data_IF_876296416123
#
_entry.id   IF_876296416123
#
_cell.length_a   1.000
_cell.length_b   1.000
_cell.length_c   1.000
_cell.angle_alpha   90.00
_cell.angle_beta   90.00
_cell.angle_gamma   90.00
#
_symmetry.space_group_name_H-M   'P 1'
#
loop_
_entity.id
_entity.type
_entity.pdbx_description
1 polymer ?
#
# COMPACT_ATOMS: atom_id res chain seq x y z
N UNK A 1 45.32 29.67 -10.42
CA UNK A 1 43.65 29.69 -9.49
C UNK A 1 43.12 29.43 -10.20
N UNK A 2 42.64 28.24 -9.22
CA UNK A 2 41.53 27.42 -9.23
C UNK A 2 40.23 27.66 -9.35
N UNK A 3 38.85 27.39 -10.22
CA UNK A 3 37.57 27.60 -9.58
C UNK A 3 37.22 27.02 -10.91
N UNK A 4 36.42 25.37 -10.91
CA UNK A 4 35.79 24.86 -10.49
C UNK A 4 34.52 24.48 -11.58
N UNK A 5 33.98 23.90 -11.99
CA UNK A 5 33.17 23.07 -13.02
C UNK A 5 31.85 23.12 -12.19
N UNK A 6 30.43 23.52 -12.33
CA UNK A 6 29.38 23.35 -11.76
C UNK A 6 28.49 22.25 -12.36
N UNK A 7 28.40 21.28 -11.11
CA UNK A 7 27.71 20.84 -11.33
C UNK A 7 26.01 21.21 -11.07
N UNK A 8 24.91 21.30 -11.64
CA UNK A 8 23.73 21.82 -10.84
C UNK A 8 22.86 20.68 -10.56
N UNK A 9 23.26 19.98 -9.12
CA UNK A 9 21.78 19.68 -8.73
C UNK A 9 20.90 19.86 -8.72
N UNK A 10 19.19 19.56 -9.06
CA UNK A 10 18.45 20.41 -8.72
C UNK A 10 17.97 19.71 -7.93
N UNK A 11 18.40 19.92 -6.58
CA UNK A 11 17.42 19.85 -4.97
C UNK A 11 15.73 20.53 -5.29
N UNK A 12 14.77 19.83 -4.85
CA UNK A 12 13.44 20.47 -4.84
C UNK A 12 13.71 21.15 -3.38
N UNK A 13 13.46 22.12 -3.64
CA UNK A 13 13.69 23.18 -2.39
C UNK A 13 11.96 23.35 -1.90
N UNK A 14 11.70 23.08 -1.38
CA UNK A 14 10.30 23.44 -0.24
C UNK A 14 9.62 24.76 -0.34
N UNK A 15 8.69 24.83 -0.71
CA UNK A 15 7.99 26.20 -0.67
C UNK A 15 7.89 26.39 0.31
N UNK A 16 7.89 27.92 1.11
CA UNK A 16 7.76 27.75 2.47
C UNK A 16 6.28 28.10 2.99
N UNK A 17 5.29 28.15 1.94
CA UNK A 17 3.61 28.59 2.43
C UNK A 17 2.89 27.50 2.94
N UNK A 18 3.57 26.29 3.03
CA UNK A 18 2.49 25.32 3.97
C UNK A 18 3.20 24.64 5.43
N UNK A 19 3.04 25.86 6.19
CA UNK A 19 3.64 25.41 7.30
C UNK A 19 2.43 25.21 8.26
N UNK A 20 1.37 25.03 8.00
CA UNK A 20 -0.05 25.35 8.70
C UNK A 20 -0.18 23.59 8.77
N UNK A 21 0.11 22.74 8.32
CA UNK A 21 -0.30 21.23 8.41
C UNK A 21 0.68 20.62 9.37
N UNK A 22 0.27 20.08 9.93
CA UNK A 22 1.07 19.26 11.14
C UNK A 22 2.82 19.29 11.20
N UNK A 23 3.17 20.37 12.03
CA UNK A 23 4.52 20.03 12.51
C UNK A 23 4.92 19.28 12.63
N UNK A 24 5.49 18.24 12.17
CA UNK A 24 6.41 17.36 13.06
C UNK A 24 6.89 17.48 14.27
N UNK A 25 6.29 16.78 15.38
CA UNK A 25 7.14 17.17 16.62
C UNK A 25 8.21 16.13 16.74
N UNK A 26 9.69 16.52 16.60
CA UNK A 26 10.43 15.75 16.54
C UNK A 26 10.36 14.90 17.72
N UNK A 27 10.48 13.68 17.75
CA UNK A 27 10.18 12.65 18.88
C UNK A 27 9.17 11.80 19.44
N UNK A 28 7.55 12.62 18.80
CA UNK A 28 6.48 11.54 19.12
C UNK A 28 6.08 10.69 17.96
N UNK A 29 6.22 9.56 18.53
CA UNK A 29 5.55 8.22 17.50
C UNK A 29 4.93 8.67 16.93
N UNK A 30 4.82 8.77 15.55
CA UNK A 30 3.42 8.64 14.46
C UNK A 30 3.25 7.43 14.77
N UNK A 31 1.55 7.19 15.32
CA UNK A 31 0.75 6.40 15.14
C UNK A 31 0.58 5.92 13.44
N UNK A 32 0.91 4.88 12.90
CA UNK A 32 0.02 4.59 12.29
C UNK A 32 -0.76 4.23 11.60
N UNK A 33 -1.55 4.36 10.43
CA UNK A 33 -2.53 4.06 9.98
C UNK A 33 -2.97 3.05 8.86
N UNK A 34 -3.65 1.87 9.40
CA UNK A 34 -3.91 0.87 8.22
C UNK A 34 -5.25 1.52 7.77
N UNK A 35 -4.83 1.20 6.05
CA UNK A 35 -6.55 1.82 5.20
C UNK A 35 -6.28 -0.01 4.09
N UNK A 36 -7.55 0.01 4.24
CA UNK A 36 -8.12 -0.63 2.93
C UNK A 36 -8.29 -0.37 1.33
N UNK A 37 -7.09 0.43 0.66
CA UNK A 37 -7.12 0.91 -0.02
C UNK A 37 -7.98 0.51 -1.89
N UNK A 38 -9.21 -0.42 -1.17
CA UNK A 38 -10.09 -1.01 -2.67
C UNK A 38 -10.85 0.03 -3.28
N UNK A 39 -11.04 0.94 -2.66
CA UNK A 39 -12.02 2.03 -3.57
C UNK A 39 -13.56 1.85 -2.50
N UNK A 40 -13.70 0.90 -1.90
CA UNK A 40 -15.18 0.48 -1.45
C UNK A 40 -15.12 0.93 0.43
N UNK A 41 -14.53 0.06 0.49
CA UNK A 41 -13.91 0.60 2.04
C UNK A 41 -13.67 1.72 2.67
N UNK A 42 -13.05 2.59 1.81
CA UNK A 42 -12.49 3.65 1.85
C UNK A 42 -12.69 4.41 0.88
N UNK A 43 -13.37 5.55 0.46
CA UNK A 43 -13.62 5.98 -1.23
C UNK A 43 -11.91 6.97 -1.44
N UNK A 44 -12.09 7.43 -2.61
CA UNK A 44 -10.51 7.74 -3.27
C UNK A 44 -10.53 8.82 -2.61
N UNK A 45 -11.82 9.87 -2.56
CA UNK A 45 -11.67 11.18 -2.13
C UNK A 45 -10.81 11.15 -0.27
N UNK A 46 -11.97 10.11 0.16
CA UNK A 46 -11.35 10.10 1.47
C UNK A 46 -9.71 10.00 1.95
N UNK A 47 -9.36 8.83 1.21
CA UNK A 47 -7.93 8.18 0.78
C UNK A 47 -6.79 9.61 0.47
N UNK A 48 -7.35 10.70 -0.93
CA UNK A 48 -6.44 11.83 -0.69
C UNK A 48 -6.40 12.67 0.52
N UNK A 49 -7.10 12.70 0.95
CA UNK A 49 -7.67 13.40 2.13
C UNK A 49 -6.14 12.96 3.54
N UNK A 50 -6.56 11.57 3.42
CA UNK A 50 -6.05 10.77 4.56
C UNK A 50 -4.28 10.99 4.57
N UNK A 51 -4.00 10.90 2.96
CA UNK A 51 -2.35 10.95 1.98
C UNK A 51 -1.92 12.39 2.84
N UNK A 52 -2.91 13.64 2.45
CA UNK A 52 -2.30 14.79 2.90
C UNK A 52 -2.42 15.01 4.06
N UNK A 53 -2.90 14.63 5.00
CA UNK A 53 -2.98 14.55 6.49
C UNK A 53 -1.81 13.77 7.08
N UNK A 54 -1.22 12.53 6.73
CA UNK A 54 -0.50 11.94 7.14
C UNK A 54 0.89 11.42 6.24
N UNK A 55 1.06 11.91 5.49
CA UNK A 55 1.73 11.48 4.37
C UNK A 55 2.05 10.21 3.87
N UNK A 56 2.89 9.64 3.09
CA UNK A 56 3.14 8.00 2.80
C UNK A 56 3.43 7.42 3.93
N UNK A 57 4.93 7.85 4.92
CA UNK A 57 5.07 7.27 5.84
C UNK A 57 4.26 6.97 7.37
N UNK A 58 2.89 7.83 6.98
CA UNK A 58 1.91 7.04 8.15
C UNK A 58 0.95 6.14 7.75
N UNK A 59 1.03 5.67 7.06
CA UNK A 59 -0.06 5.05 6.24
C UNK A 59 0.21 3.10 5.77
N UNK A 60 0.03 2.30 6.33
CA UNK A 60 0.14 1.33 6.28
C UNK A 60 -1.27 0.67 5.28
N UNK A 61 -0.58 -0.31 4.16
CA UNK A 61 -1.91 -0.95 3.48
C UNK A 61 -2.17 -2.16 4.22
N UNK A 62 -3.62 -2.60 4.45
CA UNK A 62 -3.89 -3.70 4.66
C UNK A 62 -4.84 -4.42 3.62
N UNK A 63 -5.19 -5.78 3.40
CA UNK A 63 -6.14 -5.73 2.13
C UNK A 63 -7.40 -6.28 3.04
N UNK A 64 -7.50 -6.46 4.64
CA UNK A 64 -8.72 -7.15 4.89
C UNK A 64 -9.26 -8.20 4.39
N UNK A 65 -8.80 -8.86 3.63
CA UNK A 65 -8.54 -10.04 2.65
C UNK A 65 -9.39 -11.47 3.76
N UNK A 66 -10.17 -11.97 3.12
CA UNK A 66 -10.83 -13.05 3.72
C UNK A 66 -10.57 -14.04 2.46
N UNK A 67 -11.39 -15.25 2.33
CA UNK A 67 -11.26 -16.29 1.70
C UNK A 67 -12.44 -15.87 0.25
N UNK A 68 -12.54 -15.23 -0.02
CA UNK A 68 -12.90 -14.03 -1.27
C UNK A 68 -11.95 -13.84 -2.23
N UNK A 69 -10.68 -13.67 -1.61
CA UNK A 69 -9.56 -12.58 -2.25
C UNK A 69 -9.13 -13.40 -3.16
N UNK A 70 -8.85 -13.09 -4.46
CA UNK A 70 -8.87 -13.53 -5.90
C UNK A 70 -10.02 -14.10 -6.36
N UNK A 71 -10.77 -15.11 -5.71
CA UNK A 71 -12.06 -14.86 -6.68
C UNK A 71 -12.77 -14.02 -7.53
N UNK A 72 -13.23 -14.87 -8.53
CA UNK A 72 -14.10 -14.05 -9.68
C UNK A 72 -15.45 -13.21 -9.10
N UNK A 73 -15.50 -12.41 -9.39
CA UNK A 73 -17.01 -11.91 -9.18
C UNK A 73 -18.45 -12.86 -8.87
N UNK A 74 -18.99 -12.73 -7.99
CA UNK A 74 -20.32 -13.68 -8.07
C UNK A 74 -19.49 -14.92 -7.40
N UNK A 75 -19.01 -14.85 -6.75
CA UNK A 75 -18.32 -16.04 -6.31
C UNK A 75 -18.89 -16.45 -4.69
N UNK A 76 -19.22 -17.31 -4.18
CA UNK A 76 -20.16 -17.54 -2.90
C UNK A 76 -19.35 -18.55 -1.88
N UNK A 77 -19.08 -17.87 -0.64
CA UNK A 77 -18.21 -18.83 0.33
C UNK A 77 -19.15 -18.28 1.30
N UNK A 78 -18.57 -19.32 2.13
CA UNK A 78 -19.06 -19.07 3.77
C UNK A 78 -17.68 -18.82 4.73
N UNK A 79 -17.56 -18.20 5.63
CA UNK A 79 -16.70 -17.46 6.87
C UNK A 79 -17.61 -17.25 8.26
N UNK A 80 -17.56 -18.33 9.69
CA UNK A 80 -18.23 -18.13 10.49
C UNK A 80 -19.63 -18.74 10.40
N UNK A 81 -19.82 -19.24 9.64
CA UNK A 81 -21.31 -19.84 9.17
C UNK A 81 -22.01 -18.60 8.01
N UNK A 82 -21.80 -17.86 8.34
CA UNK A 82 -22.42 -16.36 7.28
C UNK A 82 -21.61 -16.42 6.14
N UNK A 83 -22.68 -16.61 4.83
CA UNK A 83 -22.75 -17.15 2.98
C UNK A 83 -22.39 -15.63 3.26
N UNK A 84 -21.19 -15.27 2.02
CA UNK A 84 -20.59 -13.72 1.29
C UNK A 84 -20.71 -14.33 0.05
N UNK A 85 -21.01 -12.90 -0.28
CA UNK A 85 -20.80 -12.88 -2.04
C UNK A 85 -19.72 -12.08 -2.47
N UNK A 86 -18.81 -12.46 -3.22
CA UNK A 86 -17.94 -11.47 -3.99
C UNK A 86 -18.18 -10.56 -5.02
N UNK A 87 -18.45 -9.40 -5.14
CA UNK A 87 -18.85 -8.10 -6.17
C UNK A 87 -17.56 -7.39 -6.08
N UNK A 88 -17.05 -6.55 -7.28
CA UNK A 88 -16.69 -5.39 -7.42
C UNK A 88 -15.16 -4.93 -6.62
N UNK A 89 -14.55 -6.33 -6.59
CA UNK A 89 -13.59 -6.31 -5.46
C UNK A 89 -13.72 -6.82 -3.80
N UNK A 90 -14.84 -6.62 -3.61
CA UNK A 90 -15.02 -6.62 -2.09
C UNK A 90 -16.19 -7.89 -1.41
N UNK A 91 -15.68 -8.49 -0.68
CA UNK A 91 -16.88 -9.41 -0.11
C UNK A 91 -18.34 -8.79 0.95
N UNK A 92 -19.09 -9.06 0.42
CA UNK A 92 -20.29 -8.57 0.87
C UNK A 92 -21.06 -9.65 1.88
N UNK A 93 -22.32 -9.44 2.52
CA UNK A 93 -22.79 -10.56 3.45
C UNK A 93 -24.13 -11.03 2.17
N UNK A 94 -24.51 -12.17 1.98
CA UNK A 94 -25.12 -12.58 1.03
C UNK A 94 -26.12 -11.97 0.76
N UNK A 95 -27.16 -11.42 1.18
CA UNK A 95 -28.39 -10.50 1.36
C UNK A 95 -27.80 -8.84 0.97
N UNK A 96 -26.36 -8.62 0.61
CA UNK A 96 -25.79 -7.58 0.16
C UNK A 96 -26.09 -6.33 0.81
N UNK A 97 -26.31 -6.81 2.17
CA UNK A 97 -26.43 -5.29 3.15
C UNK A 97 -25.50 -4.29 3.27
N UNK A 98 -24.14 -5.34 3.60
CA UNK A 98 -23.04 -4.97 4.20
C UNK A 98 -21.59 -5.07 3.59
N UNK A 99 -20.60 -4.32 3.52
CA UNK A 99 -19.36 -5.11 3.30
C UNK A 99 -18.83 -5.83 4.39
N UNK A 100 -18.26 -7.31 4.31
CA UNK A 100 -17.97 -8.24 4.96
C UNK A 100 -16.89 -8.83 4.65
N UNK A 101 -15.46 -7.56 4.89
CA UNK A 101 -13.83 -8.07 4.22
C UNK A 101 -13.71 -7.54 2.96
N UNK A 102 -12.78 -7.72 2.38
CA UNK A 102 -12.52 -7.66 0.85
C UNK A 102 -11.90 -8.23 0.47
N UNK A 103 -12.20 -8.74 -0.91
CA UNK A 103 -11.95 -9.61 -1.90
C UNK A 103 -10.39 -9.31 -3.11
N UNK A 104 -9.77 -7.87 -2.51
CA UNK A 104 -8.81 -7.38 -3.34
C UNK A 104 -7.45 -7.79 -2.90
N UNK A 105 -6.28 -8.39 -3.50
CA UNK A 105 -5.11 -8.42 -3.36
C UNK A 105 -4.23 -7.35 -3.16
N UNK A 106 -3.34 -7.08 -2.54
CA UNK A 106 -2.35 -6.39 -2.21
C UNK A 106 -2.22 -5.28 -3.47
N UNK A 107 -1.49 -5.98 -4.56
CA UNK A 107 -1.17 -5.47 -5.77
C UNK A 107 -2.34 -4.86 -6.32
N UNK A 108 -3.51 -4.99 -6.20
CA UNK A 108 -5.04 -4.61 -6.61
C UNK A 108 -5.07 -3.08 -5.64
N UNK A 109 -4.75 -2.37 -4.80
CA UNK A 109 -4.62 -1.46 -3.34
C UNK A 109 -3.13 -0.57 -3.93
N UNK A 110 -2.37 -1.05 -4.87
CA UNK A 110 -0.95 -0.48 -4.67
C UNK A 110 -2.00 0.35 -5.90
N UNK A 111 -2.82 0.15 -7.24
CA UNK A 111 -3.50 0.28 -8.03
C UNK A 111 -4.05 1.43 -7.90
N UNK A 112 -4.81 0.64 -7.15
CA UNK A 112 -6.15 2.39 -6.70
C UNK A 112 -5.60 3.29 -6.29
N UNK A 113 -4.30 3.04 -5.59
CA UNK A 113 -3.65 4.43 -4.88
C UNK A 113 -2.98 5.28 -6.11
N UNK A 114 -2.80 4.74 -6.96
CA UNK A 114 -1.75 5.16 -8.24
C UNK A 114 -2.74 5.79 -9.48
N UNK A 115 -3.69 4.84 -8.96
CA UNK A 115 -4.66 5.62 -10.74
C UNK A 115 -5.85 6.27 -9.82
N UNK A 116 -6.01 6.35 -8.96
CA UNK A 116 -7.41 6.56 -8.62
C UNK A 116 -7.16 8.16 -7.45
N UNK A 117 -5.82 7.48 -6.49
CA UNK A 117 -5.87 8.86 -5.35
C UNK A 117 -4.65 9.54 -5.63
N UNK A 118 -3.93 9.28 -7.03
CA UNK A 118 -2.73 9.78 -7.62
C UNK A 118 -1.00 9.78 -6.65
N UNK A 119 -1.03 9.07 -5.87
CA UNK A 119 -0.17 8.62 -5.21
C UNK A 119 1.11 7.49 -6.23
N UNK A 120 2.51 8.27 -6.07
CA UNK A 120 3.59 7.94 -6.53
C UNK A 120 3.65 6.33 -6.20
N UNK A 121 3.83 5.82 -7.05
CA UNK A 121 4.38 4.04 -7.36
C UNK A 121 5.11 4.26 -6.05
N UNK A 122 6.08 4.25 -6.24
CA UNK A 122 7.34 4.55 -4.56
C UNK A 122 6.44 4.60 -3.34
N UNK A 123 5.71 5.73 -3.68
CA UNK A 123 5.12 5.91 -1.85
C UNK A 123 3.75 4.44 -1.47
N UNK A 124 3.27 4.35 -2.66
CA UNK A 124 2.41 3.02 -2.06
C UNK A 124 3.10 1.83 -2.19
N UNK A 125 4.00 1.44 -2.88
CA UNK A 125 4.96 0.45 -2.47
C UNK A 125 5.49 0.31 -0.94
N UNK A 126 5.97 1.70 -0.40
CA UNK A 126 6.48 1.77 0.44
C UNK A 126 5.22 1.63 2.04
N UNK A 127 4.06 2.33 1.40
CA UNK A 127 2.65 2.13 2.11
C UNK A 127 2.44 0.25 2.26
N UNK A 128 2.78 -0.18 1.19
CA UNK A 128 2.26 -1.80 1.19
C UNK A 128 4.02 -2.67 2.28
N UNK A 129 4.97 -2.07 2.20
CA UNK A 129 6.22 -3.17 2.54
C UNK A 129 7.25 -2.46 3.66
N UNK A 130 7.54 -0.92 3.37
CA UNK A 130 8.33 -0.36 4.76
C UNK A 130 7.74 0.10 5.61
N UNK A 131 6.77 0.76 5.68
CA UNK A 131 5.74 0.91 6.61
C UNK A 131 5.04 -0.12 7.50
N UNK A 132 4.26 -1.06 6.83
CA UNK A 132 4.09 -2.45 7.93
C UNK A 132 5.29 -2.73 8.45
N UNK A 133 6.35 -2.88 7.94
CA UNK A 133 7.69 -3.40 8.23
C UNK A 133 8.47 -2.86 9.46
N UNK A 134 8.15 -1.69 9.42
CA UNK A 134 8.66 -0.83 10.50
C UNK A 134 7.21 -1.01 11.92
N UNK A 135 6.61 -0.51 11.42
CA UNK A 135 5.08 -0.81 12.74
C UNK A 135 5.04 -1.78 13.47
N UNK A 136 5.64 -3.09 12.73
CA UNK A 136 5.49 -4.09 13.47
C UNK A 136 6.73 -4.93 14.07
N UNK A 137 7.91 -3.77 14.05
CA UNK A 137 9.45 -4.20 14.30
C UNK A 137 10.36 -5.12 13.45
N UNK A 138 9.98 -5.33 12.38
CA UNK A 138 10.59 -6.16 11.47
C UNK A 138 11.81 -5.64 11.07
N UNK A 139 13.13 -5.79 11.18
CA UNK A 139 14.34 -5.17 10.88
C UNK A 139 15.07 -5.56 9.78
N UNK A 140 14.55 -6.64 8.78
CA UNK A 140 14.65 -7.63 8.10
C UNK A 140 14.05 -7.67 6.73
N UNK A 141 12.71 -6.84 6.43
CA UNK A 141 11.69 -6.78 5.87
C UNK A 141 11.73 -5.48 5.33
N UNK A 142 10.41 -5.55 3.86
CA UNK A 142 10.49 -3.97 3.49
C UNK A 142 11.01 -3.38 2.84
N UNK A 143 12.71 -3.74 2.41
CA UNK A 143 13.70 -2.90 1.91
C UNK A 143 14.78 -4.12 1.14
N UNK A 144 14.66 -3.35 -0.02
CA UNK A 144 15.69 -3.90 -0.97
C UNK A 144 17.04 -3.12 -0.58
N UNK A 145 17.73 -3.68 0.36
CA UNK A 145 19.21 -3.58 1.21
C UNK A 145 20.08 -4.60 1.55
N UNK A 146 21.23 -4.62 1.23
CA UNK A 146 22.14 -5.68 1.12
C UNK A 146 22.18 -6.02 3.08
N UNK A 147 22.05 -7.68 3.30
CA UNK A 147 21.94 -7.91 4.42
C UNK A 147 19.81 -7.94 5.14
N UNK A 148 18.95 -7.90 4.46
CA UNK A 148 17.65 -7.97 4.42
C UNK A 148 17.64 -8.99 3.94
N UNK A 149 16.07 -9.48 4.41
CA UNK A 149 15.62 -11.21 3.75
C UNK A 149 15.73 -10.96 2.06
N UNK A 150 15.39 -12.07 1.38
CA UNK A 150 15.37 -11.78 0.11
C UNK A 150 14.11 -12.36 -0.86
N UNK A 151 13.44 -11.31 0.22
CA UNK A 151 11.30 -10.97 -0.48
C UNK A 151 11.77 -9.85 -1.43
N UNK A 152 11.01 -10.59 -2.57
CA UNK A 152 10.61 -9.80 -3.77
C UNK A 152 9.37 -10.02 -4.44
N UNK A 153 9.43 -9.03 -5.18
CA UNK A 153 8.03 -9.56 -5.74
C UNK A 153 8.42 -8.47 -7.58
N UNK A 154 8.25 -9.52 -8.42
CA UNK A 154 8.81 -8.87 -9.82
C UNK A 154 7.48 -8.37 -10.55
N UNK A 155 7.67 -7.34 -10.86
CA UNK A 155 5.91 -6.79 -11.37
C UNK A 155 6.41 -6.01 -12.95
N UNK A 156 4.90 -6.52 -13.96
CA UNK A 156 5.31 -6.19 -15.00
C UNK A 156 4.99 -4.41 -15.13
N UNK A 157 5.28 -3.90 -16.61
CA UNK A 157 4.74 -2.51 -16.83
C UNK A 157 3.26 -1.58 -16.37
N UNK A 158 2.14 -2.56 -16.06
CA UNK A 158 1.06 -2.69 -16.05
C UNK A 158 0.52 -3.35 -14.29
N UNK A 159 1.89 -3.26 -13.40
CA UNK A 159 2.20 -3.81 -12.48
C UNK A 159 0.85 -5.19 -12.28
N UNK A 160 1.08 -6.43 -12.74
CA UNK A 160 0.54 -7.73 -12.84
C UNK A 160 2.20 -7.83 -12.22
N UNK A 161 1.47 -8.83 -11.17
CA UNK A 161 2.84 -10.01 -10.39
C UNK A 161 3.30 -11.15 -11.28
N UNK A 162 4.57 -10.91 -11.64
CA UNK A 162 4.86 -12.11 -12.09
C UNK A 162 5.35 -12.80 -12.02
N UNK A 163 6.36 -12.56 -10.65
CA UNK A 163 7.55 -13.85 -10.30
C UNK A 163 7.44 -12.78 -8.51
N UNK A 164 7.93 -14.48 -7.42
CA UNK A 164 7.28 -13.94 -6.36
C UNK A 164 9.06 -14.51 -5.56
N UNK A 165 9.69 -14.29 -4.98
CA UNK A 165 10.49 -14.76 -4.26
C UNK A 165 10.45 -14.74 -2.88
N UNK A 166 10.74 -16.00 -1.76
CA UNK A 166 10.60 -15.33 -0.55
C UNK A 166 11.76 -16.48 -0.18
N UNK A 167 12.80 -15.21 1.03
CA UNK A 167 13.99 -15.93 1.04
C UNK A 167 15.09 -16.23 0.07
N UNK A 168 15.02 -15.66 -0.71
CA UNK A 168 15.80 -16.00 -2.21
C UNK A 168 15.09 -16.95 -2.88
N UNK A 169 14.08 -17.76 -2.52
CA UNK A 169 13.66 -19.13 -3.30
C UNK A 169 12.38 -18.45 -4.22
N UNK A 170 12.23 -18.33 -5.61
CA UNK A 170 11.24 -18.45 -6.34
C UNK A 170 9.69 -19.41 -5.72
N UNK A 171 8.94 -18.65 -5.38
CA UNK A 171 7.51 -19.32 -4.87
C UNK A 171 6.37 -19.20 -5.71
N UNK A 172 6.60 -18.27 -6.98
CA UNK A 172 5.63 -18.14 -7.89
C UNK A 172 6.36 -17.49 -9.26
N UNK A 173 5.63 -17.98 -10.54
CA UNK A 173 5.81 -17.22 -11.19
C UNK A 173 4.78 -17.28 -12.17
N UNK A 174 4.59 -16.92 -13.32
CA UNK A 174 3.36 -16.62 -14.09
C UNK A 174 3.97 -16.83 -15.36
#
# INVERSE_FOLDING_TARGET
>A
MKRRTLHSSTECAASPTCSIVCRRRAGAACIGLAVIADGHHVSPTLMKMLYRAKSASGICLVTDAIAGAGLPDGSRFSVYGDERVVKDGVCLLADRSALAGSASRMIDLVRTLVHDVGVSLCEAIMMATKNPAQTIGLKSKGRLEIGTDADLVVLSPDWDVLRTFVAGQEIFAR
#
